data_IF_552486459302
#
_entry.id   IF_552486459302
#
_cell.length_a   1.000
_cell.length_b   1.000
_cell.length_c   1.000
_cell.angle_alpha   90.00
_cell.angle_beta   90.00
_cell.angle_gamma   90.00
#
_symmetry.space_group_name_H-M   'P 1'
#
loop_
_entity.id
_entity.type
_entity.pdbx_description
1 polymer ?
#
# COMPACT_ATOMS: atom_id res chain seq x y z
N UNK A 1 -19.95 12.25 -27.01
CA UNK A 1 -21.68 12.34 -26.50
C UNK A 1 -20.89 12.23 -25.08
N UNK A 2 -21.97 12.46 -23.95
CA UNK A 2 -21.41 13.05 -23.16
C UNK A 2 -21.53 11.69 -21.93
N UNK A 3 -22.76 11.04 -22.29
CA UNK A 3 -22.10 9.66 -21.33
C UNK A 3 -20.92 8.87 -21.67
N UNK A 4 -20.71 9.25 -22.91
CA UNK A 4 -18.98 8.43 -23.07
C UNK A 4 -18.24 9.65 -22.06
N UNK A 5 -18.02 10.76 -22.12
CA UNK A 5 -17.48 11.09 -20.93
C UNK A 5 -17.24 10.57 -20.03
N UNK A 6 -18.82 11.22 -19.35
CA UNK A 6 -18.61 10.43 -17.83
C UNK A 6 -18.21 9.18 -17.46
N UNK A 7 -18.39 8.63 -18.53
CA UNK A 7 -17.97 6.99 -18.11
C UNK A 7 -16.37 6.69 -18.29
N UNK A 8 -15.81 7.33 -19.50
CA UNK A 8 -14.37 7.62 -19.13
C UNK A 8 -13.76 8.51 -18.25
N UNK A 9 -14.21 9.44 -17.21
CA UNK A 9 -13.87 9.98 -15.94
C UNK A 9 -14.11 9.30 -15.01
N UNK A 10 -14.89 8.28 -14.98
CA UNK A 10 -15.21 7.32 -14.06
C UNK A 10 -14.27 6.08 -13.74
N UNK A 11 -13.82 5.76 -15.04
CA UNK A 11 -12.91 4.91 -15.15
C UNK A 11 -11.67 5.16 -14.93
N UNK A 12 -11.12 6.87 -15.94
CA UNK A 12 -9.78 7.23 -15.22
C UNK A 12 -10.24 7.28 -13.51
N UNK A 13 -10.73 7.81 -12.83
CA UNK A 13 -10.70 8.13 -11.29
C UNK A 13 -10.52 6.76 -10.84
N UNK A 14 -11.08 5.44 -11.10
CA UNK A 14 -10.54 4.31 -10.61
C UNK A 14 -9.37 4.14 -10.57
N UNK A 15 -8.86 3.89 -11.77
CA UNK A 15 -7.48 3.63 -12.51
C UNK A 15 -6.42 4.40 -11.41
N UNK A 16 -6.99 5.81 -11.40
CA UNK A 16 -5.79 6.28 -10.52
C UNK A 16 -5.80 6.33 -8.97
N UNK A 17 -7.17 5.63 -8.54
CA UNK A 17 -6.86 4.90 -7.31
C UNK A 17 -6.13 3.98 -6.92
N UNK A 18 -6.40 2.71 -7.87
CA UNK A 18 -5.34 1.95 -7.70
C UNK A 18 -4.04 2.43 -8.24
N UNK A 19 -3.51 3.09 -8.78
CA UNK A 19 -2.09 3.56 -8.37
C UNK A 19 -1.73 3.81 -7.34
N UNK A 20 -2.83 5.20 -6.81
CA UNK A 20 -2.59 5.75 -5.61
C UNK A 20 -2.23 4.32 -4.43
N UNK A 21 -3.57 3.03 -4.62
CA UNK A 21 -3.03 2.21 -3.43
C UNK A 21 -1.78 1.74 -3.56
N UNK A 22 -1.39 1.28 -5.03
CA UNK A 22 0.13 0.68 -5.26
C UNK A 22 0.93 1.39 -4.39
N UNK A 23 1.01 3.00 -4.70
CA UNK A 23 1.88 3.38 -3.73
C UNK A 23 2.17 3.16 -2.46
N UNK A 24 1.01 3.49 -2.10
CA UNK A 24 0.91 3.07 -0.34
C UNK A 24 1.10 1.71 0.18
N UNK A 25 0.71 1.17 -0.62
CA UNK A 25 1.45 -0.51 -0.37
C UNK A 25 2.35 -0.13 -0.08
N UNK A 26 3.49 0.31 -1.39
CA UNK A 26 4.60 0.35 -1.39
C UNK A 26 5.45 1.13 -0.36
N UNK A 27 4.59 2.11 -0.17
CA UNK A 27 5.68 2.57 1.02
C UNK A 27 5.17 2.24 2.11
N UNK A 28 4.17 1.49 2.73
CA UNK A 28 4.09 0.75 4.08
C UNK A 28 5.20 -0.51 3.89
N UNK A 29 5.27 -1.10 2.93
CA UNK A 29 6.08 -2.13 2.60
C UNK A 29 7.61 -1.63 2.95
N UNK A 30 8.21 -0.40 2.73
CA UNK A 30 9.28 0.31 3.17
C UNK A 30 9.77 1.00 4.34
N UNK A 31 7.95 1.17 4.96
CA UNK A 31 8.29 1.50 6.27
C UNK A 31 8.41 0.45 7.33
N UNK A 32 7.81 -0.81 7.13
CA UNK A 32 7.94 -2.14 7.81
C UNK A 32 9.53 -2.78 7.44
N UNK A 33 10.23 -2.55 6.54
CA UNK A 33 11.65 -3.12 5.88
C UNK A 33 12.22 -2.04 7.32
N UNK A 34 11.97 -1.04 7.54
CA UNK A 34 12.94 0.21 8.38
C UNK A 34 12.67 -0.56 9.67
N UNK A 35 11.15 -0.59 10.20
CA UNK A 35 11.14 -0.84 11.26
C UNK A 35 11.80 -1.97 11.78
N UNK A 36 11.78 -3.43 11.07
CA UNK A 36 12.31 -4.30 10.71
C UNK A 36 14.06 -4.07 11.35
N UNK A 37 15.11 -3.08 10.76
CA UNK A 37 16.17 -2.47 10.62
C UNK A 37 16.31 -2.54 12.50
N UNK A 38 15.44 -1.16 12.71
CA UNK A 38 15.27 -0.54 14.12
C UNK A 38 15.11 -1.56 14.76
N UNK A 39 14.30 -2.21 14.85
CA UNK A 39 13.95 -3.38 15.94
C UNK A 39 15.05 -4.40 16.24
N UNK A 40 15.97 -4.97 15.00
CA UNK A 40 17.34 -5.55 15.03
C UNK A 40 17.99 -4.59 15.88
N UNK A 41 18.34 -3.70 15.52
CA UNK A 41 19.49 -3.12 16.18
C UNK A 41 19.15 -2.91 17.97
N UNK A 42 17.87 -2.78 18.07
CA UNK A 42 17.17 -2.48 19.51
C UNK A 42 17.33 -3.73 19.87
N UNK A 43 17.41 -4.92 19.42
CA UNK A 43 17.63 -6.33 20.04
C UNK A 43 19.03 -6.36 20.35
N UNK A 44 19.76 -6.21 19.35
CA UNK A 44 21.53 -6.21 19.36
C UNK A 44 22.09 -5.37 21.05
N UNK A 45 21.52 -4.24 21.03
CA UNK A 45 21.78 -3.75 21.70
C UNK A 45 21.05 -4.23 22.97
N UNK A 46 19.93 -4.67 23.47
CA UNK A 46 19.48 -5.27 24.67
C UNK A 46 20.33 -6.92 24.64
N UNK A 47 20.90 -7.65 23.68
CA UNK A 47 22.04 -8.32 24.25
C UNK A 47 23.59 -7.76 24.79
N UNK A 48 23.77 -6.50 23.97
CA UNK A 48 24.86 -5.89 24.48
C UNK A 48 24.63 -5.88 26.20
N UNK A 49 23.44 -5.02 26.11
CA UNK A 49 23.12 -4.82 27.86
C UNK A 49 23.03 -5.80 29.02
N UNK A 50 22.71 -7.10 28.47
CA UNK A 50 22.70 -8.13 29.27
C UNK A 50 24.25 -8.60 29.67
N UNK A 51 25.19 -8.59 28.69
CA UNK A 51 26.38 -8.86 28.49
C UNK A 51 27.61 -7.90 29.01
N UNK A 52 26.85 -6.98 29.47
CA UNK A 52 28.18 -5.82 30.10
C UNK A 52 28.07 -6.10 31.60
N UNK A 53 29.70 -6.26 31.70
CA UNK A 53 30.56 -5.81 32.68
C UNK A 53 30.13 -5.12 34.01
N UNK A 54 29.71 -5.64 35.13
CA UNK A 54 29.13 -4.47 36.01
C UNK A 54 30.68 -4.42 36.55
N UNK A 55 31.92 -5.45 36.71
CA UNK A 55 32.74 -5.00 37.30
C UNK A 55 33.94 -4.21 36.00
N UNK A 56 33.28 -3.78 34.97
CA UNK A 56 34.01 -2.61 34.35
C UNK A 56 33.86 -1.62 34.87
N UNK A 57 35.34 -0.42 35.10
CA UNK A 57 35.32 1.12 35.96
C UNK A 57 34.32 2.16 35.30
N UNK A 58 34.06 1.66 33.93
CA UNK A 58 33.11 2.50 32.98
C UNK A 58 32.07 2.17 32.86
N UNK A 59 31.39 0.99 34.09
CA UNK A 59 29.84 0.37 33.79
C UNK A 59 29.12 1.19 33.58
N UNK A 60 28.91 2.48 34.67
CA UNK A 60 27.53 2.90 34.98
C UNK A 60 27.58 3.91 33.95
N UNK A 61 28.25 4.38 32.92
CA UNK A 61 28.67 5.50 31.95
C UNK A 61 28.20 4.71 30.42
N UNK A 62 29.15 3.58 30.62
CA UNK A 62 27.93 2.60 29.38
C UNK A 62 26.65 2.44 29.26
N UNK A 63 26.41 2.09 30.76
CA UNK A 63 24.95 1.37 30.77
C UNK A 63 24.40 2.75 30.43
N UNK A 64 24.66 4.10 30.87
CA UNK A 64 23.43 4.95 30.30
C UNK A 64 23.68 5.03 28.87
N UNK A 65 25.02 4.75 28.14
CA UNK A 65 24.81 5.43 27.11
C UNK A 65 24.26 4.28 25.82
N UNK A 66 23.81 2.97 26.97
CA UNK A 66 23.30 2.44 26.13
C UNK A 66 21.72 2.39 26.20
N UNK A 67 21.46 3.12 27.39
CA UNK A 67 19.82 3.19 27.77
C UNK A 67 19.65 4.23 26.99
N UNK A 68 20.41 5.68 26.47
CA UNK A 68 19.99 6.61 25.88
C UNK A 68 19.86 5.98 24.08
N UNK A 69 20.44 4.92 24.37
CA UNK A 69 20.32 4.46 22.39
C UNK A 69 19.03 4.14 22.26
N UNK A 70 18.99 2.90 23.48
CA UNK A 70 17.85 2.35 23.18
C UNK A 70 16.51 3.57 23.48
N UNK A 71 16.28 4.24 23.95
CA UNK A 71 15.07 4.94 24.67
C UNK A 71 14.78 6.13 22.83
N UNK A 72 16.04 5.89 22.37
CA UNK A 72 16.13 6.38 20.51
C UNK A 72 15.25 5.26 19.97
N UNK A 73 15.98 4.86 20.00
CA UNK A 73 15.45 3.35 19.19
C UNK A 73 13.97 3.63 19.34
N UNK A 74 13.55 3.03 20.96
CA UNK A 74 11.82 2.82 20.76
C UNK A 74 11.22 3.76 20.39
N UNK A 75 11.61 5.21 20.52
CA UNK A 75 11.06 6.40 19.66
C UNK A 75 10.76 6.05 18.24
N UNK A 76 11.75 5.90 17.95
CA UNK A 76 11.36 5.26 16.22
C UNK A 76 10.85 4.13 15.78
N UNK A 77 10.86 3.35 16.71
CA UNK A 77 9.87 2.39 16.77
C UNK A 77 8.32 2.47 16.34
N UNK A 78 8.00 3.43 17.50
CA UNK A 78 6.64 4.25 18.09
C UNK A 78 6.29 5.28 16.63
N UNK A 79 7.12 5.69 16.35
CA UNK A 79 7.23 6.75 15.19
C UNK A 79 7.10 5.74 13.80
N UNK A 80 7.93 4.91 13.38
CA UNK A 80 7.78 3.59 12.46
C UNK A 80 6.16 3.65 12.65
N UNK A 81 5.46 2.49 13.49
CA UNK A 81 4.51 1.73 13.98
C UNK A 81 3.35 3.21 13.64
N UNK A 82 3.49 4.26 13.91
CA UNK A 82 2.38 5.12 14.02
C UNK A 82 2.48 5.39 12.35
N UNK A 83 3.40 6.17 11.79
CA UNK A 83 3.26 5.92 10.30
C UNK A 83 2.75 4.98 9.74
N UNK A 84 3.05 4.05 9.71
CA UNK A 84 2.38 2.31 9.47
C UNK A 84 1.08 2.42 9.13
N UNK A 85 0.58 2.46 10.66
CA UNK A 85 -0.65 2.56 10.96
C UNK A 85 -1.47 3.69 10.35
N UNK A 86 -1.05 4.94 10.09
CA UNK A 86 -1.61 5.82 8.99
C UNK A 86 -2.11 5.22 7.84
N UNK A 87 -0.61 5.05 7.21
CA UNK A 87 -0.72 4.51 5.75
C UNK A 87 -1.88 3.76 5.22
N UNK A 88 -1.43 2.45 6.54
CA UNK A 88 -2.91 1.28 6.55
C UNK A 88 -4.05 1.43 6.26
N UNK A 89 -4.31 2.78 7.22
CA UNK A 89 -5.57 3.22 7.23
C UNK A 89 -5.81 4.06 6.08
N UNK A 90 -5.04 4.97 5.55
CA UNK A 90 -5.53 5.32 4.12
C UNK A 90 -5.30 4.14 2.68
N UNK A 91 -4.66 2.78 2.68
CA UNK A 91 -5.17 1.75 1.79
C UNK A 91 -6.08 1.46 1.88
N UNK A 92 -6.91 1.37 3.43
CA UNK A 92 -8.16 0.84 4.00
C UNK A 92 -9.43 1.68 3.23
N UNK A 93 -9.05 2.92 3.64
CA UNK A 93 -9.81 3.69 2.61
C UNK A 93 -10.51 3.57 1.20
N UNK A 94 -8.59 3.47 0.45
CA UNK A 94 -8.84 3.27 -1.12
C UNK A 94 -9.88 2.39 -1.53
N UNK A 95 -9.18 0.89 -0.70
CA UNK A 95 -10.11 -0.10 -1.03
C UNK A 95 -11.55 -0.12 -1.33
N UNK A 96 -12.34 0.50 -0.06
CA UNK A 96 -13.05 0.96 -0.59
C UNK A 96 -13.88 1.71 -1.11
N UNK A 97 -13.06 2.36 -1.81
CA UNK A 97 -13.45 3.23 -3.27
C UNK A 97 -12.84 2.76 -4.44
N UNK A 98 -12.52 1.86 -4.63
CA UNK A 98 -12.26 0.70 -5.63
C UNK A 98 -13.53 0.10 -6.46
N UNK A 99 -13.36 -0.42 -7.37
CA UNK A 99 -14.71 -1.07 -8.29
C UNK A 99 -14.38 -2.49 -7.69
N UNK A 100 -15.57 -2.84 -7.12
CA UNK A 100 -15.70 -4.49 -6.77
C UNK A 100 -16.32 -4.81 -8.05
N UNK A 101 -16.23 -6.22 -7.96
CA UNK A 101 -16.63 -7.22 -8.71
C UNK A 101 -18.36 -6.69 -9.04
N UNK A 102 -18.88 -6.56 -8.17
CA UNK A 102 -20.58 -5.89 -8.12
C UNK A 102 -20.73 -5.05 -9.16
N UNK A 103 -19.83 -4.10 -8.93
CA UNK A 103 -19.86 -2.79 -9.30
C UNK A 103 -19.07 -2.84 -11.26
N UNK A 104 -18.33 -3.57 -11.28
CA UNK A 104 -17.63 -3.98 -12.66
C UNK A 104 -18.93 -4.48 -13.37
N UNK A 105 -19.31 -5.77 -12.92
CA UNK A 105 -20.78 -6.81 -13.55
C UNK A 105 -22.13 -5.32 -14.17
N UNK A 106 -22.53 -4.38 -12.89
CA UNK A 106 -23.07 -3.37 -13.59
C UNK A 106 -22.20 -2.20 -14.94
N UNK A 107 -21.34 -2.10 -14.94
CA UNK A 107 -20.68 -1.79 -16.10
C UNK A 107 -20.59 -2.32 -16.81
N UNK A 108 -20.03 -3.28 -17.44
CA UNK A 108 -20.32 -4.50 -18.26
C UNK A 108 -21.46 -4.63 -18.82
N UNK A 109 -22.90 -4.16 -18.03
CA UNK A 109 -24.20 -4.36 -18.08
C UNK A 109 -24.28 -3.69 -19.36
N UNK A 110 -23.94 -2.10 -18.54
CA UNK A 110 -24.14 -0.80 -19.60
C UNK A 110 -23.56 -0.90 -20.67
N UNK A 111 -22.42 -1.46 -21.12
CA UNK A 111 -21.29 -1.01 -22.14
C UNK A 111 -22.31 -1.71 -23.32
N UNK A 112 -23.02 -3.18 -23.24
CA UNK A 112 -23.81 -2.88 -24.35
C UNK A 112 -24.58 -2.25 -25.17
N UNK A 113 -25.23 -0.93 -24.17
CA UNK A 113 -26.43 -0.22 -24.55
C UNK A 113 -25.40 0.56 -25.21
N UNK A 114 -24.15 1.19 -24.15
CA UNK A 114 -23.05 2.54 -24.42
C UNK A 114 -22.22 2.31 -25.75
N UNK A 115 -21.72 0.71 -26.04
CA UNK A 115 -21.12 0.11 -26.75
C UNK A 115 -21.61 0.46 -28.31
N UNK A 116 -23.14 0.19 -28.60
CA UNK A 116 -23.70 0.45 -29.68
C UNK A 116 -23.88 1.46 -30.40
N UNK A 117 -23.77 2.61 -29.82
CA UNK A 117 -23.86 4.10 -29.56
C UNK A 117 -22.68 4.95 -30.30
N UNK A 118 -21.33 3.75 -29.79
CA UNK A 118 -20.38 4.26 -29.64
C UNK A 118 -19.55 4.07 -31.44
N UNK A 119 -18.73 5.73 -32.01
CA UNK A 119 -18.07 5.75 -33.08
C UNK A 119 -16.83 4.49 -32.93
N UNK A 120 -16.48 4.00 -34.14
CA UNK A 120 -15.09 3.26 -34.18
C UNK A 120 -14.07 3.49 -33.42
N UNK A 121 -13.97 4.60 -33.16
CA UNK A 121 -12.63 5.08 -32.43
C UNK A 121 -13.17 5.50 -31.08
N UNK A 122 -14.34 5.83 -30.70
CA UNK A 122 -14.64 5.89 -29.16
C UNK A 122 -14.81 3.99 -28.78
N UNK A 123 -15.35 3.24 -29.16
CA UNK A 123 -14.84 2.22 -29.11
C UNK A 123 -13.72 1.30 -28.77
N UNK A 124 -12.59 2.07 -29.26
CA UNK A 124 -11.21 1.26 -29.44
C UNK A 124 -10.73 1.75 -27.98
N UNK A 125 -11.17 2.92 -28.09
CA UNK A 125 -10.54 4.26 -26.72
C UNK A 125 -11.11 3.28 -25.52
N UNK A 126 -12.05 3.12 -25.24
CA UNK A 126 -13.11 2.84 -24.84
C UNK A 126 -12.62 1.02 -23.87
N UNK A 127 -12.13 -0.07 -25.57
CA UNK A 127 -11.17 -0.71 -24.78
C UNK A 127 -10.43 -1.01 -23.89
N UNK A 128 -9.20 0.28 -24.91
CA UNK A 128 -7.90 0.37 -24.03
C UNK A 128 -8.05 0.45 -22.57
N UNK A 129 -9.17 1.67 -22.40
CA UNK A 129 -9.36 1.96 -20.86
C UNK A 129 -9.81 0.62 -20.14
N UNK A 130 -10.36 -0.18 -20.90
CA UNK A 130 -11.15 -1.29 -19.96
C UNK A 130 -9.63 -2.38 -20.19
N UNK A 131 -9.07 -2.35 -20.95
CA UNK A 131 -7.46 -3.57 -20.76
C UNK A 131 -6.69 -2.71 -19.83
N UNK A 132 -6.90 -1.27 -19.83
CA UNK A 132 -5.88 -1.13 -18.89
C UNK A 132 -6.15 -1.66 -17.38
N UNK A 133 -7.54 -1.05 -17.31
CA UNK A 133 -7.78 -1.51 -15.96
C UNK A 133 -8.02 -2.64 -15.18
N UNK A 134 -7.98 -3.83 -16.45
CA UNK A 134 -7.65 -5.18 -16.15
C UNK A 134 -6.38 -5.26 -16.19
N UNK A 135 -5.10 -4.91 -16.51
CA UNK A 135 -3.49 -5.10 -16.01
C UNK A 135 -3.48 -4.25 -14.66
N UNK A 136 -4.11 -3.83 -14.17
CA UNK A 136 -3.84 -2.92 -12.74
C UNK A 136 -4.39 -4.21 -11.64
N UNK A 137 -5.54 -5.15 -12.08
CA UNK A 137 -5.22 -6.19 -11.05
C UNK A 137 -4.84 -7.65 -11.45
N UNK A 138 -3.74 -7.84 -12.52
CA UNK A 138 -3.48 -9.02 -12.62
C UNK A 138 -3.03 -10.01 -10.87
N UNK A 139 -2.42 -9.55 -9.97
CA UNK A 139 -2.21 -10.01 -8.66
C UNK A 139 -3.47 -10.74 -8.17
N UNK A 140 -4.50 -9.92 -8.20
CA UNK A 140 -5.78 -10.17 -7.56
C UNK A 140 -6.70 -11.25 -8.46
N UNK A 141 -6.31 -11.05 -9.41
CA UNK A 141 -6.97 -12.02 -10.37
C UNK A 141 -5.97 -13.78 -10.28
N UNK A 142 -5.13 -13.50 -9.88
CA UNK A 142 -4.01 -14.61 -10.06
C UNK A 142 -4.85 -15.44 -8.55
N UNK A 143 -4.74 -14.51 -7.20
CA UNK A 143 -4.77 -15.13 -6.40
C UNK A 143 -6.08 -15.52 -5.90
N UNK A 144 -7.46 -14.99 -7.21
CA UNK A 144 -8.58 -15.62 -7.01
C UNK A 144 -8.40 -16.71 -7.95
N UNK A 145 -7.53 -16.95 -7.54
CA UNK A 145 -7.01 -17.58 -7.81
C UNK A 145 -6.24 -17.40 -8.60
N UNK A 146 -6.30 -17.96 -8.48
CA UNK A 146 -5.84 -17.63 -8.97
C UNK A 146 -5.91 -18.16 -9.99
N UNK A 147 -6.66 -18.91 -9.88
CA UNK A 147 -6.71 -19.25 -10.76
C UNK A 147 -6.89 -19.21 -11.27
N UNK A 148 -7.34 -19.38 -11.36
CA UNK A 148 -7.32 -19.58 -11.93
C UNK A 148 -7.83 -20.28 -12.89
#
# INVERSE_FOLDING_TARGET
MIADERFHEYIGERLQEKVDVSNLEEERNQLKGQLQQVVGAKNKLLVMLDTLDAGDKHYARKFQDMQDRLDNLYDRISGFENEIADVEEKIKAAYGRQIGEKQLYQILQKFDILYAEMSDIEKKEFMQLFIDAIELYPEKMDDGRIIR
#
